data_IF_134582821694
#
_entry.id   IF_134582821694
#
_cell.length_a   1.000
_cell.length_b   1.000
_cell.length_c   1.000
_cell.angle_alpha   90.00
_cell.angle_beta   90.00
_cell.angle_gamma   90.00
#
_symmetry.space_group_name_H-M   'P 1'
#
loop_
_entity.id
_entity.type
_entity.pdbx_description
1 polymer ?
#
# COMPACT_ATOMS: atom_id res chain seq x y z
N UNK A 1 24.51 -21.07 6.49
CA UNK A 1 25.05 -19.59 6.25
C UNK A 1 23.87 -18.95 5.43
N UNK A 2 22.78 -19.38 5.12
CA UNK A 2 21.76 -18.99 4.15
C UNK A 2 20.68 -17.52 5.00
N UNK A 3 20.28 -17.61 5.94
CA UNK A 3 19.43 -16.75 6.56
C UNK A 3 20.13 -15.73 6.88
N UNK A 4 21.38 -14.96 6.93
CA UNK A 4 21.89 -13.90 7.12
C UNK A 4 21.95 -12.81 6.42
N UNK A 5 22.12 -13.41 5.15
CA UNK A 5 22.47 -12.61 3.95
C UNK A 5 21.03 -12.18 3.75
N UNK A 6 20.31 -12.95 3.23
CA UNK A 6 18.72 -12.71 3.07
C UNK A 6 17.95 -11.49 3.83
N UNK A 7 18.19 -11.57 5.23
CA UNK A 7 17.95 -10.21 6.27
C UNK A 7 18.57 -9.13 6.14
N UNK A 8 20.06 -9.36 5.56
CA UNK A 8 21.05 -8.17 5.20
C UNK A 8 19.95 -7.52 3.67
N UNK A 9 20.10 -8.22 2.94
CA UNK A 9 19.59 -7.74 1.65
C UNK A 9 18.31 -7.21 1.44
N UNK A 10 17.14 -7.67 2.22
CA UNK A 10 16.34 -7.12 2.45
C UNK A 10 15.93 -5.49 3.18
N UNK A 11 16.92 -4.61 3.18
CA UNK A 11 17.22 -3.48 3.69
C UNK A 11 17.73 -2.38 2.95
N UNK A 12 18.10 -2.93 1.80
CA UNK A 12 19.53 -2.04 0.80
C UNK A 12 18.26 -1.90 -0.41
N UNK A 13 17.41 -2.14 -0.60
CA UNK A 13 16.53 -1.06 -1.87
C UNK A 13 15.39 -0.39 -1.27
N UNK A 14 14.92 0.50 -0.93
CA UNK A 14 14.26 0.90 -0.52
C UNK A 14 13.51 1.84 -1.51
N UNK A 15 12.23 1.79 -2.46
CA UNK A 15 11.76 2.49 -3.33
C UNK A 15 10.63 2.74 -3.13
N UNK A 16 10.22 4.01 -4.04
CA UNK A 16 9.15 4.88 -3.60
C UNK A 16 7.84 4.13 -3.48
N UNK A 17 7.12 4.11 -2.82
CA UNK A 17 5.78 3.78 -2.73
C UNK A 17 4.75 5.05 -2.19
N UNK A 18 3.50 4.71 -3.33
CA UNK A 18 2.42 5.45 -2.66
C UNK A 18 1.78 5.42 -1.18
N UNK A 19 1.51 5.73 -0.18
CA UNK A 19 0.56 5.81 0.47
C UNK A 19 -0.39 6.18 0.42
N UNK A 20 -1.67 5.51 0.35
CA UNK A 20 -2.67 6.17 0.24
C UNK A 20 -3.67 5.86 1.21
N UNK A 21 -4.29 6.85 2.57
CA UNK A 21 -5.52 6.60 3.66
C UNK A 21 -6.65 6.85 3.40
N UNK A 22 -7.75 6.35 3.48
CA UNK A 22 -9.22 6.73 3.17
C UNK A 22 -10.03 6.79 4.58
N UNK A 23 -10.24 7.64 4.78
CA UNK A 23 -11.20 7.53 6.11
C UNK A 23 -12.96 7.07 6.02
N UNK A 24 -13.32 6.80 4.95
CA UNK A 24 -14.49 5.97 4.86
C UNK A 24 -14.54 4.65 3.76
N UNK A 25 -14.00 3.80 3.20
CA UNK A 25 -13.90 2.60 4.62
C UNK A 25 -12.73 3.22 4.86
N UNK A 26 -12.09 3.09 6.24
CA UNK A 26 -11.09 3.14 6.88
C UNK A 26 -9.98 2.44 6.43
N UNK A 27 -8.82 2.31 5.32
CA UNK A 27 -7.96 2.00 4.60
C UNK A 27 -6.85 2.35 4.61
N UNK A 28 -5.59 1.83 4.66
CA UNK A 28 -4.40 2.01 3.91
C UNK A 28 -3.82 1.46 2.79
N UNK A 29 -3.69 1.76 1.60
CA UNK A 29 -3.26 1.47 0.33
C UNK A 29 -1.66 1.85 0.09
N UNK A 30 -0.86 0.79 -0.47
CA UNK A 30 0.63 0.81 -0.77
C UNK A 30 0.13 0.52 -2.40
N UNK A 31 0.65 1.60 -3.12
CA UNK A 31 1.05 1.24 -4.54
C UNK A 31 2.24 1.75 -4.71
N UNK A 32 3.14 0.45 -5.53
CA UNK A 32 4.37 0.52 -6.35
C UNK A 32 4.77 -0.98 -6.37
N UNK A 33 6.40 -1.43 -5.96
CA UNK A 33 7.37 0.01 -5.98
C UNK A 33 7.54 0.91 -7.44
N UNK A 34 7.88 2.44 -7.07
CA UNK A 34 8.32 2.93 -7.89
C UNK A 34 9.79 3.17 -7.68
N UNK A 35 10.81 3.71 -9.09
CA UNK A 35 12.19 3.89 -9.24
C UNK A 35 12.45 5.14 -8.69
N UNK A 36 11.55 5.94 -8.85
CA UNK A 36 11.81 7.84 -8.47
C UNK A 36 10.61 8.21 -7.98
N UNK A 37 10.85 9.40 -6.95
CA UNK A 37 9.93 10.12 -6.38
C UNK A 37 9.07 10.79 -7.80
N UNK A 38 9.61 11.07 -8.45
CA UNK A 38 8.74 11.86 -9.44
C UNK A 38 7.76 10.70 -10.43
N UNK A 39 7.74 9.59 -10.82
CA UNK A 39 7.62 7.91 -11.28
C UNK A 39 6.35 8.05 -10.48
N UNK A 40 6.50 7.56 -9.54
CA UNK A 40 5.30 8.26 -8.27
C UNK A 40 4.01 9.06 -8.23
N UNK A 41 4.66 10.13 -8.12
CA UNK A 41 3.73 10.96 -8.29
C UNK A 41 3.25 11.66 -9.51
N UNK A 42 3.56 11.06 -10.29
CA UNK A 42 3.11 10.83 -11.73
C UNK A 42 1.82 9.79 -11.89
N UNK A 43 2.02 8.60 -11.06
CA UNK A 43 0.91 7.67 -11.03
C UNK A 43 -0.05 8.08 -10.24
N UNK A 44 0.48 8.69 -9.02
CA UNK A 44 -0.70 8.67 -7.77
C UNK A 44 -1.76 9.70 -8.09
N UNK A 45 -2.06 10.33 -9.07
CA UNK A 45 -3.63 10.20 -9.45
C UNK A 45 -4.37 9.76 -10.12
N UNK A 46 -3.77 8.81 -10.57
CA UNK A 46 -4.62 7.64 -11.31
C UNK A 46 -5.50 6.67 -10.33
N UNK A 47 -4.38 6.48 -9.12
CA UNK A 47 -4.81 5.82 -7.74
C UNK A 47 -5.75 6.25 -6.96
N UNK A 48 -5.66 7.75 -7.13
CA UNK A 48 -6.51 8.38 -6.13
C UNK A 48 -7.84 8.59 -7.13
N UNK A 49 -8.09 8.87 -8.55
CA UNK A 49 -8.98 8.86 -9.16
C UNK A 49 -10.12 7.29 -9.01
N UNK A 50 -9.53 6.08 -9.46
CA UNK A 50 -9.79 5.13 -9.35
C UNK A 50 -10.45 4.30 -7.59
N UNK A 51 -9.84 5.33 -6.36
CA UNK A 51 -10.69 5.65 -5.17
C UNK A 51 -11.66 5.91 -4.65
N UNK A 52 -11.87 7.31 -5.76
CA UNK A 52 -12.93 8.27 -5.68
C UNK A 52 -14.10 7.32 -6.38
N UNK A 53 -14.00 6.92 -7.44
CA UNK A 53 -14.80 6.14 -8.29
C UNK A 53 -15.05 5.46 -7.71
N UNK A 54 -14.82 4.97 -6.70
CA UNK A 54 -15.51 3.70 -5.61
C UNK A 54 -15.86 4.12 -4.33
N UNK A 55 -16.09 5.56 -4.53
CA UNK A 55 -16.66 6.71 -3.42
C UNK A 55 -16.01 6.02 -2.11
N UNK A 56 -14.75 6.41 -2.19
CA UNK A 56 -13.79 6.55 -0.78
C UNK A 56 -13.83 8.04 -0.62
N UNK A 57 -13.78 8.21 0.79
CA UNK A 57 -13.89 9.35 1.14
C UNK A 57 -12.29 9.46 1.77
N UNK A 58 -12.43 11.54 2.50
CA UNK A 58 -11.04 11.40 3.05
C UNK A 58 -9.50 11.16 2.74
N UNK A 59 -9.70 10.51 1.58
CA UNK A 59 -8.12 10.50 0.92
C UNK A 59 -7.00 11.08 1.18
N UNK A 60 -6.14 10.51 1.32
CA UNK A 60 -4.77 11.54 1.43
C UNK A 60 -3.74 10.49 1.29
N UNK A 61 -2.47 11.21 -0.08
CA UNK A 61 -1.85 10.45 -0.66
C UNK A 61 -0.34 11.00 -0.16
N UNK A 62 0.61 9.93 0.05
CA UNK A 62 2.31 10.37 0.19
C UNK A 62 2.70 9.10 -0.20
N UNK A 63 3.92 10.20 -0.90
CA UNK A 63 4.63 9.17 -1.53
C UNK A 63 6.27 9.27 -0.59
N UNK A 64 6.46 8.26 -0.07
CA UNK A 64 7.57 7.70 0.87
C UNK A 64 8.47 6.80 0.07
N UNK A 65 10.17 6.49 0.84
CA UNK A 65 10.69 5.64 0.83
C UNK A 65 10.31 4.54 1.84
N UNK A 66 10.01 3.66 1.41
CA UNK A 66 9.66 1.83 2.64
C UNK A 66 9.56 1.04 1.61
N UNK A 67 9.38 -0.26 2.61
CA UNK A 67 8.70 -1.11 2.09
C UNK A 67 7.52 -2.00 2.94
N UNK A 68 6.28 -1.84 2.50
CA UNK A 68 5.29 -2.65 3.03
C UNK A 68 5.29 -3.50 3.19
N UNK A 69 5.03 -4.11 4.23
CA UNK A 69 4.42 -5.65 4.76
C UNK A 69 3.60 -6.28 3.75
N UNK A 70 2.28 -5.24 3.92
CA UNK A 70 1.00 -5.28 3.37
C UNK A 70 0.51 -4.44 2.18
N UNK A 71 -0.19 -4.57 1.43
CA UNK A 71 -0.27 -3.76 0.35
C UNK A 71 -1.56 -3.04 0.67
N UNK A 72 -2.11 -3.84 1.26
CA UNK A 72 -3.89 -3.11 1.49
C UNK A 72 -4.28 -3.36 2.74
N UNK A 73 -4.19 -2.54 4.16
CA UNK A 73 -4.68 -2.75 5.86
C UNK A 73 -6.27 -1.94 5.95
N UNK A 74 -6.90 -2.78 6.07
CA UNK A 74 -8.39 -2.15 6.54
C UNK A 74 -8.56 -3.19 7.04
N UNK A 75 -9.74 -2.18 8.16
CA UNK A 75 -10.77 -2.84 9.17
C UNK A 75 -11.34 -3.95 8.94
N UNK A 76 -11.98 -3.94 7.37
CA UNK A 76 -12.85 -4.99 7.04
C UNK A 76 -12.17 -5.89 6.54
N UNK A 77 -11.05 -6.30 6.38
CA UNK A 77 -10.21 -7.60 6.29
C UNK A 77 -9.51 -8.41 7.20
N UNK A 78 -9.40 -7.82 8.75
CA UNK A 78 -8.80 -8.61 9.75
C UNK A 78 -10.41 -9.58 10.16
N UNK A 79 -11.16 -9.40 9.89
CA UNK A 79 -12.30 -10.87 9.93
C UNK A 79 -11.93 -12.19 9.32
N UNK A 80 -10.87 -13.17 9.51
CA UNK A 80 -10.48 -13.84 9.65
C UNK A 80 -11.77 -14.97 10.18
N UNK A 81 -13.06 -15.36 10.08
CA UNK A 81 -13.48 -16.13 10.14
C UNK A 81 -15.02 -17.17 9.26
N UNK A 82 -14.56 -17.45 8.74
CA UNK A 82 -15.36 -18.58 8.09
C UNK A 82 -16.69 -18.30 7.76
N UNK A 83 -17.18 -18.19 6.37
CA UNK A 83 -18.39 -18.41 6.02
C UNK A 83 -18.18 -19.56 4.43
N UNK A 84 -17.74 -20.88 5.67
CA UNK A 84 -18.45 -21.66 4.53
C UNK A 84 -19.64 -21.66 4.58
N UNK A 85 -19.91 -21.55 3.19
CA UNK A 85 -21.86 -21.75 2.49
C UNK A 85 -21.79 -23.11 2.22
N UNK A 86 -22.45 -23.97 2.90
CA UNK A 86 -23.14 -25.36 2.78
C UNK A 86 -24.42 -25.05 2.53
#
# INVERSE_FOLDING_TARGET
MKNFLTELFKNIVQQYWIEVTTAKPNCVYYFGPFSTYKEAKLAEPGFIEDLESENAQGIKAEVKRCQPQELTISDQLNDNSDVACA
#
